data_IF_712884872970
#
_entry.id   IF_712884872970
#
_cell.length_a   1.000
_cell.length_b   1.000
_cell.length_c   1.000
_cell.angle_alpha   90.00
_cell.angle_beta   90.00
_cell.angle_gamma   90.00
#
_symmetry.space_group_name_H-M   'P 1'
#
loop_
_entity.id
_entity.type
_entity.pdbx_description
1 polymer ?
#
# COMPACT_ATOMS: atom_id res chain seq x y z
N UNK A 1 8.45 -41.91 -16.26
CA UNK A 1 10.14 -41.52 -17.20
C UNK A 1 9.33 -39.92 -17.59
N UNK A 2 10.38 -39.05 -17.38
CA UNK A 2 10.35 -37.97 -17.77
C UNK A 2 9.85 -37.57 -19.52
N UNK A 3 8.98 -36.55 -19.67
CA UNK A 3 8.72 -36.56 -20.86
C UNK A 3 9.19 -35.00 -21.79
N UNK A 4 9.98 -34.78 -20.98
CA UNK A 4 10.20 -33.40 -21.72
C UNK A 4 12.00 -33.20 -21.10
N UNK A 5 13.29 -33.31 -22.21
CA UNK A 5 14.56 -33.21 -21.47
C UNK A 5 15.07 -31.78 -21.48
N UNK A 6 14.53 -30.66 -22.32
CA UNK A 6 14.82 -29.70 -22.58
C UNK A 6 15.49 -28.64 -21.40
N UNK A 7 14.53 -28.60 -20.33
CA UNK A 7 15.44 -27.88 -19.02
C UNK A 7 16.48 -28.37 -18.71
N UNK A 8 16.88 -29.98 -18.27
CA UNK A 8 17.72 -30.32 -18.33
C UNK A 8 19.05 -30.86 -18.96
N UNK A 9 18.80 -30.64 -20.22
CA UNK A 9 19.78 -30.62 -21.58
C UNK A 9 20.26 -28.98 -21.73
N UNK A 10 19.71 -28.25 -21.04
CA UNK A 10 19.60 -26.59 -21.15
C UNK A 10 20.53 -26.24 -19.52
N UNK A 11 20.24 -26.97 -18.78
CA UNK A 11 21.43 -26.81 -17.21
C UNK A 11 22.51 -27.97 -17.79
N UNK A 12 22.24 -29.13 -18.34
CA UNK A 12 23.55 -29.64 -18.65
C UNK A 12 23.34 -30.93 -17.46
N UNK A 13 22.53 -30.97 -17.28
CA UNK A 13 21.86 -32.00 -15.80
C UNK A 13 20.86 -33.11 -16.37
N UNK A 14 21.46 -34.16 -16.00
CA UNK A 14 20.15 -35.61 -15.65
C UNK A 14 18.75 -35.34 -15.78
N UNK A 15 18.07 -36.12 -16.23
CA UNK A 15 16.54 -35.62 -15.39
C UNK A 15 16.02 -36.40 -14.11
N UNK A 16 16.89 -37.26 -13.59
CA UNK A 16 17.02 -36.98 -11.83
C UNK A 16 18.03 -36.39 -10.84
N UNK A 17 18.57 -35.21 -11.61
CA UNK A 17 19.73 -34.77 -11.16
C UNK A 17 18.86 -33.89 -9.82
N UNK A 18 19.65 -33.83 -8.08
CA UNK A 18 19.13 -33.56 -6.91
C UNK A 18 19.03 -31.67 -7.20
N UNK A 19 18.83 -31.51 -6.06
CA UNK A 19 18.22 -29.93 -6.24
C UNK A 19 19.86 -29.43 -6.30
N UNK A 20 20.85 -29.64 -5.73
CA UNK A 20 22.08 -29.37 -5.21
C UNK A 20 22.80 -29.45 -6.30
N UNK A 21 22.67 -30.37 -7.44
CA UNK A 21 23.58 -30.74 -8.39
C UNK A 21 22.68 -29.49 -9.79
N UNK A 22 21.13 -28.81 -9.51
CA UNK A 22 20.58 -28.49 -10.48
C UNK A 22 21.06 -26.90 -9.76
N UNK A 23 21.20 -26.10 -8.50
CA UNK A 23 21.71 -25.13 -7.92
C UNK A 23 23.48 -25.08 -8.54
N UNK A 24 24.38 -26.07 -8.48
CA UNK A 24 25.43 -25.86 -8.81
C UNK A 24 25.52 -25.74 -10.57
N UNK A 25 24.64 -26.47 -11.42
CA UNK A 25 24.94 -26.13 -12.50
C UNK A 25 24.14 -24.68 -12.90
N UNK A 26 23.23 -24.32 -12.27
CA UNK A 26 22.66 -22.84 -12.65
C UNK A 26 23.97 -21.99 -12.83
N UNK A 27 24.69 -21.68 -10.98
CA UNK A 27 25.43 -20.92 -10.92
C UNK A 27 26.73 -20.77 -11.60
N UNK A 28 27.12 -22.39 -11.89
CA UNK A 28 28.07 -21.94 -13.19
C UNK A 28 27.83 -21.46 -14.60
N UNK A 29 26.33 -21.61 -14.81
CA UNK A 29 26.11 -21.40 -16.32
C UNK A 29 25.50 -19.63 -16.08
N UNK A 30 25.18 -19.25 -15.06
CA UNK A 30 24.88 -18.02 -15.10
C UNK A 30 26.30 -17.06 -14.84
N UNK A 31 26.90 -17.34 -14.38
CA UNK A 31 28.28 -16.58 -13.86
C UNK A 31 29.07 -16.71 -15.20
N UNK A 32 29.00 -17.84 -16.25
CA UNK A 32 29.67 -17.74 -17.81
C UNK A 32 28.71 -16.54 -18.37
N UNK A 33 27.41 -16.66 -18.58
CA UNK A 33 26.64 -16.28 -19.49
C UNK A 33 25.82 -15.05 -18.88
N UNK A 34 26.64 -14.27 -18.09
CA UNK A 34 25.72 -12.84 -17.00
C UNK A 34 26.18 -12.28 -18.47
N UNK A 35 24.83 -11.17 -18.15
CA UNK A 35 24.56 -9.98 -19.19
C UNK A 35 25.88 -8.94 -19.40
N UNK A 36 26.36 -8.60 -18.08
CA UNK A 36 27.28 -7.64 -17.56
C UNK A 36 28.45 -7.92 -18.36
N UNK A 37 29.18 -9.95 -18.33
CA UNK A 37 30.09 -10.08 -19.72
C UNK A 37 30.18 -10.67 -20.27
N UNK A 38 28.72 -10.74 -20.62
CA UNK A 38 28.46 -11.32 -22.44
C UNK A 38 26.90 -10.87 -22.78
N UNK A 39 27.05 -9.68 -23.16
CA UNK A 39 25.62 -8.70 -23.57
C UNK A 39 25.15 -9.24 -24.86
N UNK A 40 25.76 -10.56 -25.80
CA UNK A 40 25.30 -10.95 -27.04
C UNK A 40 24.37 -12.05 -26.68
N UNK A 41 24.56 -12.48 -25.32
CA UNK A 41 24.29 -14.02 -25.02
C UNK A 41 23.17 -13.98 -24.30
N UNK A 42 22.50 -12.98 -24.03
CA UNK A 42 21.44 -12.63 -22.79
C UNK A 42 20.10 -13.43 -23.17
N UNK A 43 20.05 -14.00 -24.55
CA UNK A 43 18.91 -15.13 -25.03
C UNK A 43 18.82 -16.27 -24.14
N UNK A 44 20.55 -16.55 -24.29
CA UNK A 44 20.96 -18.20 -22.91
C UNK A 44 20.51 -17.90 -21.77
N UNK A 45 21.26 -17.09 -21.34
CA UNK A 45 21.02 -16.16 -19.85
C UNK A 45 19.58 -16.54 -19.24
N UNK A 46 18.39 -16.29 -20.62
CA UNK A 46 17.06 -16.11 -19.92
C UNK A 46 16.34 -17.68 -20.09
N UNK A 47 17.13 -18.36 -20.88
CA UNK A 47 16.48 -19.68 -20.77
C UNK A 47 17.30 -20.63 -19.46
N UNK A 48 18.66 -20.66 -19.24
CA UNK A 48 19.47 -21.05 -18.53
C UNK A 48 18.28 -20.69 -17.47
N UNK A 49 17.78 -19.59 -16.42
CA UNK A 49 17.58 -18.50 -15.47
C UNK A 49 15.53 -19.46 -15.41
N UNK A 50 15.03 -19.19 -16.69
CA UNK A 50 13.48 -20.61 -17.06
C UNK A 50 13.65 -21.63 -16.66
N UNK A 51 14.87 -22.09 -16.58
CA UNK A 51 15.22 -23.94 -16.98
C UNK A 51 15.59 -23.88 -15.08
N UNK A 52 16.16 -23.22 -14.69
CA UNK A 52 16.79 -23.02 -13.04
C UNK A 52 15.14 -23.14 -12.43
N UNK A 53 14.06 -22.34 -12.67
CA UNK A 53 13.05 -21.50 -11.95
C UNK A 53 12.06 -23.03 -11.87
N UNK A 54 12.14 -23.31 -13.13
CA UNK A 54 10.99 -24.43 -13.21
C UNK A 54 11.26 -25.85 -12.63
N UNK A 55 12.72 -26.18 -12.61
CA UNK A 55 13.52 -26.98 -12.19
C UNK A 55 14.14 -27.46 -10.32
N UNK A 56 13.92 -26.20 -10.22
CA UNK A 56 14.35 -25.62 -8.66
C UNK A 56 12.93 -26.20 -7.81
N UNK A 57 11.78 -25.34 -8.30
CA UNK A 57 10.82 -25.98 -7.42
C UNK A 57 9.83 -27.38 -7.76
N UNK A 58 9.74 -27.83 -6.70
CA UNK A 58 9.44 -29.77 -6.81
C UNK A 58 8.10 -29.88 -7.25
N UNK A 59 7.26 -28.90 -7.35
CA UNK A 59 5.78 -28.84 -8.13
C UNK A 59 6.00 -28.36 -9.77
N UNK A 60 6.22 -27.55 -10.19
CA UNK A 60 6.93 -26.94 -11.41
C UNK A 60 7.92 -27.88 -12.08
N UNK A 61 8.69 -28.77 -11.20
CA UNK A 61 9.68 -29.98 -11.98
C UNK A 61 8.66 -30.88 -12.36
N UNK A 62 7.67 -31.47 -11.24
CA UNK A 62 6.56 -32.67 -11.51
C UNK A 62 5.90 -32.35 -12.89
N UNK A 63 5.19 -31.35 -12.73
CA UNK A 63 4.36 -30.06 -14.05
C UNK A 63 5.38 -30.44 -15.14
N UNK A 64 6.38 -30.55 -15.17
CA UNK A 64 7.09 -30.56 -16.46
C UNK A 64 7.54 -31.60 -16.87
N UNK A 65 8.05 -32.76 -15.95
CA UNK A 65 8.18 -33.50 -16.24
C UNK A 65 7.02 -34.64 -16.60
N UNK A 66 5.88 -34.36 -16.00
CA UNK A 66 4.71 -34.82 -16.72
C UNK A 66 4.25 -34.34 -18.05
N UNK A 67 5.11 -33.28 -18.63
CA UNK A 67 5.11 -32.53 -19.75
C UNK A 67 3.69 -31.32 -19.75
N UNK A 68 4.02 -30.18 -19.12
CA UNK A 68 2.67 -29.73 -18.58
C UNK A 68 2.51 -28.25 -19.71
N UNK A 69 3.84 -27.77 -19.83
CA UNK A 69 4.06 -26.83 -20.98
C UNK A 69 2.80 -26.72 -22.42
N UNK A 70 2.63 -27.92 -23.07
CA UNK A 70 2.42 -28.15 -24.27
C UNK A 70 1.11 -28.52 -24.41
N UNK A 71 0.18 -28.14 -23.56
CA UNK A 71 -1.49 -29.41 -23.38
C UNK A 71 -1.58 -30.55 -24.15
N UNK A 72 -0.53 -31.15 -24.72
CA UNK A 72 -0.62 -32.13 -24.72
C UNK A 72 0.73 -33.18 -25.20
N UNK A 73 0.63 -34.71 -25.71
CA UNK A 73 1.96 -35.28 -25.99
C UNK A 73 3.02 -34.46 -26.90
N UNK A 74 3.90 -34.73 -26.77
CA UNK A 74 4.98 -34.32 -27.96
C UNK A 74 4.78 -35.15 -29.59
N UNK A 75 4.35 -33.93 -30.12
CA UNK A 75 4.05 -34.20 -31.61
C UNK A 75 2.12 -34.01 -31.66
N UNK A 76 1.31 -34.31 -31.36
CA UNK A 76 0.37 -34.27 -30.93
C UNK A 76 -0.39 -32.73 -31.07
N UNK A 77 0.86 -31.71 -31.07
CA UNK A 77 -0.18 -30.31 -31.51
C UNK A 77 -0.14 -29.78 -32.75
N UNK A 78 -0.57 -29.59 -33.57
CA UNK A 78 -0.79 -29.30 -34.60
C UNK A 78 -1.50 -28.26 -35.20
N UNK A 79 -0.53 -27.67 -35.95
CA UNK A 79 -1.26 -25.92 -36.60
C UNK A 79 -2.62 -26.07 -37.03
N UNK A 80 -3.58 -25.27 -36.72
CA UNK A 80 -4.71 -25.53 -36.89
C UNK A 80 -5.20 -25.27 -38.39
N UNK A 81 -5.55 -26.31 -39.70
CA UNK A 81 -5.72 -26.14 -40.87
C UNK A 81 -6.32 -24.28 -41.49
N UNK A 82 -7.49 -24.72 -40.93
CA UNK A 82 -8.41 -23.65 -41.16
C UNK A 82 -8.27 -22.25 -40.93
N UNK A 83 -7.31 -21.90 -39.97
CA UNK A 83 -6.65 -20.45 -39.48
C UNK A 83 -5.19 -20.33 -39.25
N UNK A 84 -4.01 -21.48 -40.24
CA UNK A 84 -2.88 -21.55 -40.45
C UNK A 84 -2.52 -20.95 -38.98
N UNK A 85 -2.76 -21.42 -37.90
CA UNK A 85 -1.99 -20.92 -36.67
C UNK A 85 -2.30 -19.33 -36.27
N UNK A 86 -3.13 -18.41 -36.85
CA UNK A 86 -3.43 -17.14 -36.28
C UNK A 86 -4.35 -17.14 -35.61
N UNK A 87 -5.22 -18.36 -35.28
CA UNK A 87 -6.39 -18.19 -34.01
C UNK A 87 -7.49 -17.74 -35.00
N UNK A 88 -7.36 -16.45 -35.64
CA UNK A 88 -8.70 -15.68 -36.40
C UNK A 88 -9.43 -16.42 -37.81
N UNK A 89 -9.92 -15.97 -38.18
CA UNK A 89 -11.19 -16.17 -39.24
C UNK A 89 -11.69 -14.79 -40.03
N UNK A 90 -11.28 -14.43 -41.14
CA UNK A 90 -11.92 -13.75 -41.78
C UNK A 90 -13.32 -13.95 -42.32
N UNK A 91 -14.06 -13.49 -42.08
CA UNK A 91 -15.88 -13.50 -42.48
C UNK A 91 -16.00 -12.12 -43.17
N UNK A 92 -16.26 -13.03 -44.60
CA UNK A 92 -16.84 -11.83 -45.29
C UNK A 92 -18.48 -11.34 -45.02
N UNK A 93 -18.78 -10.36 -44.33
CA UNK A 93 -20.27 -10.11 -44.30
C UNK A 93 -20.93 -8.74 -45.33
N UNK A 94 -22.03 -9.47 -46.15
CA UNK A 94 -22.42 -8.14 -47.06
C UNK A 94 -23.55 -7.63 -46.52
N UNK A 95 -23.20 -5.91 -46.32
CA UNK A 95 -24.15 -5.10 -45.52
C UNK A 95 -25.34 -4.29 -46.50
N UNK A 96 -24.45 -4.66 -48.03
CA UNK A 96 -25.51 -4.23 -49.06
C UNK A 96 -25.01 -4.56 -50.34
N UNK A 97 -26.04 -4.43 -51.53
CA UNK A 97 -25.39 -4.25 -53.18
C UNK A 97 -23.66 -3.04 -53.05
N UNK A 98 -22.35 -3.87 -52.98
CA UNK A 98 -21.53 -3.66 -53.12
C UNK A 98 -20.94 -3.02 -52.40
N UNK A 99 -21.43 -3.29 -50.78
CA UNK A 99 -20.64 -3.10 -49.72
C UNK A 99 -20.10 -4.13 -49.07
N UNK A 100 -18.92 -5.25 -48.78
CA UNK A 100 -18.74 -6.02 -48.07
C UNK A 100 -17.70 -5.42 -46.92
N UNK A 101 -17.92 -5.93 -45.75
CA UNK A 101 -17.75 -5.60 -44.45
C UNK A 101 -16.75 -7.20 -44.10
N UNK A 102 -14.98 -7.09 -44.17
CA UNK A 102 -14.14 -8.30 -43.35
C UNK A 102 -14.43 -7.77 -41.95
N UNK A 103 -15.54 -8.92 -41.64
CA UNK A 103 -15.45 -9.10 -39.89
C UNK A 103 -14.21 -10.50 -39.49
N UNK A 104 -13.46 -10.05 -38.64
CA UNK A 104 -12.35 -11.11 -38.10
C UNK A 104 -12.89 -11.35 -36.63
N UNK A 105 -13.41 -12.70 -37.06
CA UNK A 105 -13.96 -13.46 -35.96
C UNK A 105 -13.09 -15.00 -35.32
N UNK A 106 -13.16 -15.25 -34.10
CA UNK A 106 -12.39 -16.04 -33.83
C UNK A 106 -12.40 -17.49 -34.33
N UNK A 107 -11.12 -18.33 -34.93
CA UNK A 107 -11.73 -19.61 -35.49
C UNK A 107 -12.16 -20.58 -34.80
N UNK A 108 -13.71 -20.96 -35.19
CA UNK A 108 -14.54 -21.88 -34.32
C UNK A 108 -13.99 -22.94 -34.10
N UNK A 109 -12.66 -23.67 -34.83
CA UNK A 109 -12.76 -25.12 -34.75
C UNK A 109 -10.96 -24.93 -33.88
N UNK A 110 -10.12 -24.03 -33.29
CA UNK A 110 -9.10 -23.85 -32.73
C UNK A 110 -9.74 -23.23 -31.56
N UNK A 111 -11.10 -22.22 -31.50
CA UNK A 111 -11.55 -21.32 -30.05
C UNK A 111 -10.12 -20.21 -29.97
N UNK A 112 -9.46 -19.89 -31.12
CA UNK A 112 -8.38 -18.81 -30.99
C UNK A 112 -7.37 -18.90 -30.20
N UNK A 113 -7.22 -20.55 -30.24
CA UNK A 113 -5.57 -21.13 -29.83
C UNK A 113 -4.46 -21.20 -30.53
N UNK A 114 -5.13 -20.87 -32.38
CA UNK A 114 -4.34 -21.48 -33.64
C UNK A 114 -3.54 -22.85 -33.61
N UNK A 115 -3.59 -23.41 -32.94
CA UNK A 115 -3.30 -24.85 -32.29
C UNK A 115 -4.15 -25.60 -32.13
N UNK A 116 -4.38 -27.24 -32.42
CA UNK A 116 -5.11 -28.47 -32.11
C UNK A 116 -4.54 -29.49 -32.10
N UNK A 117 -5.23 -30.18 -30.77
CA UNK A 117 -4.67 -31.11 -30.10
C UNK A 117 -6.03 -31.95 -29.95
N UNK A 118 -5.73 -33.19 -30.51
CA UNK A 118 -6.55 -34.80 -30.33
C UNK A 118 -6.99 -34.90 -28.85
N UNK A 119 -8.25 -35.76 -28.89
CA UNK A 119 -8.68 -35.49 -27.67
C UNK A 119 -7.80 -36.39 -26.87
N UNK A 120 -7.66 -37.42 -27.26
CA UNK A 120 -6.88 -38.49 -26.93
C UNK A 120 -5.62 -38.28 -26.46
N UNK A 121 -4.92 -36.72 -27.59
CA UNK A 121 -3.20 -36.39 -26.60
C UNK A 121 -3.67 -34.95 -26.09
N UNK A 122 -4.67 -34.68 -25.47
CA UNK A 122 -4.68 -33.69 -24.61
C UNK A 122 -4.49 -34.09 -22.98
N UNK A 123 -3.36 -33.21 -22.62
CA UNK A 123 -3.01 -32.95 -21.16
C UNK A 123 -3.84 -33.21 -20.30
N UNK A 124 -4.29 -34.35 -19.55
CA UNK A 124 -5.46 -34.56 -18.38
C UNK A 124 -5.77 -33.66 -17.33
N UNK A 125 -4.08 -32.38 -17.29
CA UNK A 125 -4.06 -31.26 -15.97
C UNK A 125 -5.08 -30.49 -16.69
N UNK A 126 -4.45 -29.71 -17.80
CA UNK A 126 -4.84 -28.70 -18.47
C UNK A 126 -5.86 -28.70 -19.49
N UNK A 127 -5.69 -30.09 -19.84
CA UNK A 127 -7.59 -30.07 -20.72
C UNK A 127 -7.21 -29.52 -22.47
N UNK A 128 -5.66 -29.01 -22.45
CA UNK A 128 -5.41 -28.36 -23.78
C UNK A 128 -4.94 -27.09 -23.98
N UNK A 129 -5.23 -26.44 -22.15
CA UNK A 129 -5.07 -24.84 -22.51
C UNK A 129 -4.05 -24.68 -22.11
N UNK A 130 -2.93 -25.71 -22.24
CA UNK A 130 -1.39 -24.87 -21.47
C UNK A 130 -1.34 -24.15 -20.05
N UNK A 131 -2.58 -24.05 -19.50
CA UNK A 131 -2.84 -23.12 -18.00
C UNK A 131 -3.54 -23.79 -16.83
N UNK A 132 -2.95 -23.73 -15.79
CA UNK A 132 -3.78 -24.61 -14.52
C UNK A 132 -3.54 -23.22 -13.38
N UNK A 133 -4.70 -23.27 -12.63
CA UNK A 133 -4.57 -22.15 -11.45
C UNK A 133 -4.20 -23.59 -10.93
N UNK A 134 -3.46 -22.16 -9.99
CA UNK A 134 -2.28 -22.85 -8.91
C UNK A 134 -2.14 -21.62 -7.50
N UNK A 135 -2.86 -22.24 -6.66
CA UNK A 135 -2.82 -21.27 -5.03
C UNK A 135 -0.92 -21.24 -4.68
N UNK A 136 -0.90 -20.35 -5.00
CA UNK A 136 0.85 -20.20 -4.09
C UNK A 136 0.60 -18.80 -3.40
N UNK A 137 1.04 -19.22 -1.98
CA UNK A 137 1.63 -18.59 -0.74
C UNK A 137 2.66 -17.99 -0.86
N UNK A 138 2.62 -16.64 -0.85
CA UNK A 138 3.98 -15.88 -0.61
C UNK A 138 4.08 -15.15 0.77
N UNK A 139 5.61 -16.00 1.16
CA UNK A 139 5.69 -15.44 2.70
C UNK A 139 6.60 -13.89 2.34
N UNK A 140 5.61 -12.55 2.98
CA UNK A 140 6.03 -11.31 3.09
C UNK A 140 7.07 -11.18 4.35
N UNK A 141 8.35 -10.85 4.47
CA UNK A 141 8.95 -10.68 5.36
C UNK A 141 8.85 -8.85 5.70
N UNK A 142 8.07 -8.67 6.31
CA UNK A 142 8.46 -7.21 6.55
C UNK A 142 9.40 -6.88 7.77
N UNK A 143 10.51 -6.34 7.37
CA UNK A 143 11.52 -5.69 8.21
C UNK A 143 10.91 -4.36 9.43
N UNK A 144 11.90 -4.22 10.33
CA UNK A 144 11.44 -3.27 11.15
C UNK A 144 12.09 -1.76 10.49
N UNK A 145 11.03 -0.94 10.64
CA UNK A 145 11.30 0.08 10.13
C UNK A 145 11.26 0.52 8.74
N UNK A 146 10.37 -0.53 7.95
CA UNK A 146 10.06 -0.33 7.20
C UNK A 146 9.13 1.05 6.89
N UNK A 147 8.78 1.84 5.53
CA UNK A 147 7.85 3.23 5.67
C UNK A 147 6.40 2.42 4.53
N UNK A 148 5.77 3.72 5.14
CA UNK A 148 4.60 3.45 4.22
C UNK A 148 4.63 3.93 2.86
N UNK A 149 4.14 2.97 2.32
CA UNK A 149 4.08 2.74 0.77
C UNK A 149 5.13 1.92 -0.06
N UNK A 150 6.49 1.83 0.71
CA UNK A 150 7.53 0.73 0.57
C UNK A 150 7.28 -0.52 -0.46
N UNK A 151 7.50 -0.69 -1.25
CA UNK A 151 7.37 -1.74 -2.09
C UNK A 151 8.39 -2.78 -1.84
N UNK A 152 7.63 -4.22 -2.03
CA UNK A 152 8.10 -5.52 -1.87
C UNK A 152 8.05 -6.09 -3.25
N UNK A 153 9.39 -6.62 -4.38
CA UNK A 153 8.83 -7.03 -5.72
C UNK A 153 9.25 -8.72 -5.50
N UNK A 154 8.18 -9.23 -6.50
CA UNK A 154 8.65 -10.69 -6.32
C UNK A 154 8.31 -10.57 -7.79
N UNK A 155 9.51 -10.91 -8.27
CA UNK A 155 9.44 -10.98 -9.51
C UNK A 155 9.18 -12.29 -10.17
N UNK A 156 8.61 -12.39 -11.60
CA UNK A 156 7.72 -13.86 -12.39
C UNK A 156 6.78 -14.18 -11.41
N UNK A 157 6.14 -13.59 -10.26
CA UNK A 157 5.05 -13.96 -9.51
C UNK A 157 3.95 -14.24 -10.29
N UNK A 158 4.00 -13.45 -10.84
CA UNK A 158 2.69 -12.70 -11.65
C UNK A 158 2.34 -13.95 -12.72
N UNK A 159 0.74 -13.46 -13.60
CA UNK A 159 0.12 -14.42 -14.31
C UNK A 159 1.07 -15.12 -15.23
N UNK A 160 1.06 -16.68 -15.60
CA UNK A 160 1.77 -17.26 -16.34
C UNK A 160 1.27 -17.53 -17.57
N UNK A 161 1.25 -17.16 -19.28
CA UNK A 161 0.69 -17.14 -19.99
C UNK A 161 2.00 -17.87 -20.95
N UNK A 162 1.58 -18.81 -22.29
CA UNK A 162 2.05 -19.90 -22.61
C UNK A 162 2.29 -18.41 -23.74
N UNK A 163 4.13 -18.21 -24.22
CA UNK A 163 5.01 -17.48 -25.09
C UNK A 163 4.63 -16.34 -24.04
N UNK A 164 4.25 -15.67 -22.91
CA UNK A 164 4.23 -14.34 -22.53
C UNK A 164 5.23 -14.64 -21.11
N UNK A 165 6.57 -13.55 -21.28
CA UNK A 165 7.22 -13.61 -20.02
C UNK A 165 6.61 -13.19 -18.56
N UNK A 166 5.85 -14.25 -17.54
CA UNK A 166 5.21 -13.96 -16.56
C UNK A 166 5.57 -12.28 -15.43
N UNK A 167 4.66 -11.54 -15.52
CA UNK A 167 4.79 -10.07 -14.94
C UNK A 167 5.42 -10.25 -12.98
N UNK A 168 5.42 -9.22 -12.43
CA UNK A 168 5.93 -9.53 -11.36
C UNK A 168 4.57 -8.75 -10.50
N UNK A 169 4.62 -9.50 -9.01
CA UNK A 169 3.75 -9.02 -7.78
C UNK A 169 4.80 -7.77 -6.79
N UNK A 170 4.01 -6.48 -6.87
CA UNK A 170 4.72 -5.87 -6.16
C UNK A 170 3.67 -5.39 -5.42
N UNK A 171 4.07 -5.74 -3.71
CA UNK A 171 3.30 -5.70 -2.51
C UNK A 171 3.89 -4.28 -2.04
N UNK A 172 3.02 -3.30 -1.96
CA UNK A 172 2.77 -1.96 -1.47
C UNK A 172 2.42 -1.95 0.36
N UNK A 173 3.30 -1.70 1.20
CA UNK A 173 3.12 -2.30 2.50
C UNK A 173 1.92 -0.49 2.63
N UNK A 174 0.83 -1.05 3.37
CA UNK A 174 0.16 0.46 3.98
C UNK A 174 0.08 0.38 5.53
N UNK A 175 0.30 1.44 6.10
CA UNK A 175 0.58 1.82 7.05
C UNK A 175 -0.83 1.99 7.80
N UNK A 176 -1.21 0.93 8.45
CA UNK A 176 -2.36 1.54 9.73
C UNK A 176 -2.15 2.37 10.57
N UNK A 177 -3.53 3.22 10.53
CA UNK A 177 -3.67 4.22 11.97
C UNK A 177 -3.59 3.67 13.28
N UNK A 178 -3.12 4.29 14.06
CA UNK A 178 -2.87 3.71 15.52
C UNK A 178 -3.69 4.84 16.21
N UNK A 179 -4.38 4.48 17.24
CA UNK A 179 -5.47 5.61 18.46
C UNK A 179 -4.33 6.68 19.17
N UNK A 180 -3.14 6.11 19.56
CA UNK A 180 -2.19 6.76 20.25
C UNK A 180 -1.22 7.82 19.30
N UNK A 181 -0.80 6.95 18.70
CA UNK A 181 0.87 7.01 17.63
C UNK A 181 0.46 7.43 16.08
N UNK A 182 1.09 8.99 15.93
CA UNK A 182 1.04 9.04 14.53
C UNK A 182 2.73 9.38 14.05
N UNK A 183 2.93 8.06 13.49
CA UNK A 183 4.14 8.15 12.43
C UNK A 183 4.13 9.48 11.40
N UNK A 184 5.13 9.93 11.79
CA UNK A 184 5.75 10.65 10.43
C UNK A 184 7.37 10.39 10.32
N UNK A 185 7.56 9.59 9.28
CA UNK A 185 8.88 9.52 9.41
C UNK A 185 9.55 8.27 10.08
N UNK A 186 10.51 8.23 10.68
CA UNK A 186 11.23 7.96 11.98
C UNK A 186 10.70 8.12 13.17
N UNK A 187 10.16 9.53 13.05
CA UNK A 187 10.09 9.81 14.55
C UNK A 187 8.53 9.49 14.88
N UNK A 188 8.04 9.54 16.28
CA UNK A 188 6.17 8.71 16.83
C UNK A 188 6.23 10.55 17.43
N UNK A 189 4.59 10.63 16.93
CA UNK A 189 4.12 11.58 17.49
C UNK A 189 3.04 11.30 18.38
N UNK A 190 2.32 11.60 19.94
CA UNK A 190 1.73 11.19 20.72
C UNK A 190 0.73 12.52 21.17
N UNK A 191 -0.40 12.49 21.52
CA UNK A 191 -1.48 13.82 22.29
C UNK A 191 -0.98 13.16 24.26
N UNK A 192 -0.46 13.93 25.05
CA UNK A 192 -0.72 13.18 26.33
C UNK A 192 -1.32 14.25 26.80
N UNK A 193 -2.55 13.49 27.36
CA UNK A 193 -3.34 14.61 28.62
C UNK A 193 -2.87 14.29 30.04
N UNK A 194 -2.63 15.41 30.66
CA UNK A 194 -2.16 15.99 32.21
C UNK A 194 -2.94 16.65 32.99
N UNK A 195 -3.41 16.77 34.07
CA UNK A 195 -3.81 17.58 34.45
C UNK A 195 -3.40 18.87 34.92
N UNK A 196 -3.43 20.24 35.68
CA UNK A 196 -2.93 21.47 35.82
C UNK A 196 -1.95 21.03 36.94
N UNK A 197 -2.69 20.36 37.71
CA UNK A 197 -1.59 19.65 39.10
C UNK A 197 -0.46 19.29 38.65
N UNK A 198 -0.30 18.31 37.69
CA UNK A 198 0.60 17.50 36.69
C UNK A 198 1.35 18.27 36.55
N UNK A 199 1.08 19.28 35.86
CA UNK A 199 1.60 20.36 34.72
C UNK A 199 2.17 21.27 35.62
N UNK A 200 2.15 21.43 37.05
CA UNK A 200 2.43 22.62 37.74
C UNK A 200 3.24 22.31 38.62
N UNK A 201 3.19 20.89 39.03
CA UNK A 201 4.70 19.90 40.36
C UNK A 201 4.88 19.02 39.64
N UNK A 202 4.71 18.88 38.65
CA UNK A 202 5.57 17.80 37.87
C UNK A 202 4.56 16.32 37.53
N UNK A 203 5.05 15.08 37.28
CA UNK A 203 4.87 14.07 37.41
C UNK A 203 5.32 13.14 36.89
N UNK A 204 4.78 11.80 37.00
CA UNK A 204 5.74 10.42 36.67
C UNK A 204 4.24 9.56 35.99
N UNK A 205 3.93 10.10 34.48
CA UNK A 205 3.19 8.54 33.72
C UNK A 205 4.08 7.47 32.98
N UNK A 206 3.86 6.30 33.08
CA UNK A 206 3.93 5.30 32.52
C UNK A 206 3.24 5.13 30.73
N UNK A 207 3.84 5.09 30.19
CA UNK A 207 3.29 4.93 28.26
C UNK A 207 4.14 3.64 27.83
N UNK A 208 2.80 2.85 27.76
CA UNK A 208 2.99 1.83 26.52
C UNK A 208 3.56 2.49 24.91
N UNK A 209 4.93 1.38 25.01
CA UNK A 209 5.52 1.81 23.60
C UNK A 209 4.88 0.27 22.63
N UNK A 210 5.17 0.73 21.56
CA UNK A 210 4.77 0.11 20.24
C UNK A 210 5.84 -1.63 20.45
N UNK A 211 6.73 -1.71 20.90
CA UNK A 211 7.44 -3.04 21.40
C UNK A 211 7.10 -3.26 22.66
N UNK A 212 5.89 -3.64 23.24
CA UNK A 212 4.98 -3.92 24.64
C UNK A 212 5.94 -4.01 25.38
N UNK A 213 6.52 -2.41 25.72
CA UNK A 213 7.68 -2.48 26.95
C UNK A 213 7.00 -0.82 27.26
N UNK A 214 7.18 -0.85 28.55
CA UNK A 214 6.34 0.43 29.17
C UNK A 214 7.52 1.36 29.53
N UNK A 215 7.54 2.53 29.23
CA UNK A 215 8.66 3.71 29.74
C UNK A 215 7.53 4.93 30.65
N UNK A 216 8.64 4.62 31.58
CA UNK A 216 7.49 6.28 32.53
C UNK A 216 8.24 7.54 32.02
N UNK A 217 7.71 8.30 32.06
CA UNK A 217 7.84 9.73 31.76
C UNK A 217 7.76 10.50 32.94
N UNK A 218 8.94 11.35 33.13
CA UNK A 218 8.97 12.51 34.36
C UNK A 218 9.61 13.43 33.99
N UNK A 219 8.67 14.03 34.19
CA UNK A 219 8.84 16.06 34.86
C UNK A 219 9.02 16.29 36.09
N UNK A 220 9.92 16.97 36.44
CA UNK A 220 10.50 17.21 37.65
C UNK A 220 9.61 18.22 38.45
N UNK A 221 9.44 18.22 39.81
CA UNK A 221 8.57 19.40 40.40
C UNK A 221 9.45 20.69 40.22
N UNK A 222 8.88 21.69 39.43
CA UNK A 222 9.22 23.30 39.46
C UNK A 222 9.44 23.17 37.63
N UNK A 223 9.23 22.49 36.88
CA UNK A 223 9.19 22.05 35.65
C UNK A 223 8.19 22.50 35.19
N UNK A 224 7.54 23.35 34.50
CA UNK A 224 5.85 23.34 34.04
C UNK A 224 6.11 23.37 33.09
N UNK A 225 4.68 23.12 32.49
CA UNK A 225 4.98 22.39 31.34
C UNK A 225 3.31 23.02 30.70
N UNK A 226 3.30 23.61 29.74
CA UNK A 226 2.03 24.40 29.03
C UNK A 226 1.08 23.67 27.87
N UNK A 227 0.14 23.94 28.28
CA UNK A 227 -0.99 23.73 27.36
C UNK A 227 -0.14 23.54 25.58
N UNK A 228 0.28 22.65 25.12
CA UNK A 228 0.77 22.78 23.56
C UNK A 228 1.91 22.43 23.47
N UNK A 229 2.51 22.78 24.86
CA UNK A 229 4.02 21.81 24.92
C UNK A 229 4.79 20.66 24.25
N UNK A 230 5.79 20.68 23.49
CA UNK A 230 6.00 19.62 22.76
C UNK A 230 7.11 19.33 23.85
N UNK A 231 7.65 18.43 23.58
CA UNK A 231 8.93 17.69 24.39
C UNK A 231 9.24 16.14 23.70
N UNK A 232 10.38 15.85 23.65
CA UNK A 232 11.01 15.06 22.93
C UNK A 232 11.82 14.14 23.77
N UNK A 233 11.69 12.31 23.93
CA UNK A 233 12.01 11.37 24.36
C UNK A 233 12.92 10.70 22.79
N UNK A 234 14.30 10.88 23.36
CA UNK A 234 14.91 10.69 22.40
C UNK A 234 15.42 8.70 22.35
N UNK A 235 15.71 8.44 21.09
CA UNK A 235 15.54 6.87 20.83
C UNK A 235 14.50 6.21 20.92
N UNK A 236 12.83 6.42 21.22
CA UNK A 236 11.71 5.79 21.42
C UNK A 236 10.52 6.39 20.23
N UNK A 237 11.34 6.56 19.27
CA UNK A 237 10.78 6.49 17.77
C UNK A 237 10.58 5.20 16.99
N UNK A 238 10.10 5.10 15.58
CA UNK A 238 10.40 3.71 14.78
C UNK A 238 11.63 3.64 14.90
N UNK A 239 12.18 2.25 14.81
CA UNK A 239 13.51 2.47 14.18
C UNK A 239 13.36 2.39 12.44
N UNK A 240 14.90 2.42 12.70
CA UNK A 240 15.46 3.18 11.39
C UNK A 240 15.73 1.77 10.49
N UNK A 241 15.04 1.89 9.14
CA UNK A 241 15.57 0.54 8.00
C UNK A 241 16.65 0.21 7.94
N UNK A 242 17.13 -0.77 8.20
CA UNK A 242 18.20 -1.49 7.76
C UNK A 242 19.43 -1.22 9.49
N UNK A 243 18.80 -0.39 10.37
CA UNK A 243 19.55 -0.03 11.33
C UNK A 243 18.80 -0.43 12.51
N UNK A 244 18.30 -1.63 12.91
CA UNK A 244 17.20 -1.85 13.65
C UNK A 244 17.27 -1.52 15.36
N UNK A 245 18.53 -1.33 15.38
CA UNK A 245 18.95 -0.82 16.73
C UNK A 245 19.20 0.73 16.99
N UNK A 246 18.66 1.67 15.94
CA UNK A 246 18.57 2.82 15.78
C UNK A 246 17.19 3.14 15.80
N UNK A 247 16.59 3.92 16.61
CA UNK A 247 15.31 4.77 16.40
C UNK A 247 15.24 5.95 16.30
N UNK A 248 14.22 6.41 16.21
CA UNK A 248 13.94 7.84 15.64
C UNK A 248 13.17 8.57 17.61
N UNK A 249 12.23 9.53 17.41
CA UNK A 249 12.25 10.39 18.40
C UNK A 249 11.22 9.84 18.40
N UNK A 250 10.60 10.01 19.92
CA UNK A 250 9.17 10.27 20.74
C UNK A 250 8.96 11.76 20.78
N UNK A 251 7.79 12.00 19.86
CA UNK A 251 7.77 13.80 19.88
C UNK A 251 6.18 13.50 20.84
N UNK A 252 5.92 14.35 21.73
CA UNK A 252 4.80 14.14 23.27
C UNK A 252 4.03 15.40 22.94
N UNK A 253 2.95 15.82 22.23
CA UNK A 253 2.43 17.10 22.62
C UNK A 253 1.48 17.23 24.30
N UNK A 254 1.53 18.00 24.63
CA UNK A 254 0.83 18.06 26.04
C UNK A 254 -0.27 18.92 26.23
N UNK A 255 -1.29 17.97 26.56
CA UNK A 255 -2.86 18.80 26.74
C UNK A 255 -3.26 18.71 27.88
N UNK A 256 -3.10 19.92 28.66
CA UNK A 256 -3.42 20.38 29.98
C UNK A 256 -4.80 20.73 29.94
N UNK A 257 -5.33 19.75 30.86
CA UNK A 257 -6.67 19.49 31.84
C UNK A 257 -7.40 20.41 32.50
N UNK A 258 -8.07 21.83 32.33
CA UNK A 258 -8.27 22.25 34.12
C UNK A 258 -9.49 21.85 34.61
N UNK A 259 -9.41 21.45 35.78
CA UNK A 259 -10.24 21.34 36.70
C UNK A 259 -11.87 21.79 36.28
N UNK A 260 -12.97 21.55 36.76
CA UNK A 260 -14.24 21.93 36.13
C UNK A 260 -14.49 23.55 36.92
N UNK A 261 -15.69 24.17 36.39
CA UNK A 261 -15.62 25.72 37.22
C UNK A 261 -16.62 24.78 38.76
N UNK A 262 -16.03 25.70 39.39
CA UNK A 262 -16.71 25.54 41.09
C UNK A 262 -16.14 24.74 41.92
N UNK A 263 -15.03 23.61 40.99
CA UNK A 263 -13.66 22.47 41.93
C UNK A 263 -13.43 23.19 43.34
N UNK A 264 -13.31 24.72 43.48
CA UNK A 264 -12.36 25.03 44.87
C UNK A 264 -13.35 25.59 45.43
N UNK A 265 -13.60 26.11 46.83
CA UNK A 265 -14.33 26.81 47.86
C UNK A 265 -13.99 28.43 47.97
N UNK A 266 -14.45 29.05 48.15
CA UNK A 266 -13.66 30.89 48.28
C UNK A 266 -12.48 30.53 49.26
N UNK A 267 -12.78 30.16 50.41
CA UNK A 267 -11.36 30.39 50.91
C UNK A 267 -10.12 29.72 50.53
N UNK A 268 -10.55 28.79 49.92
CA UNK A 268 -8.83 27.95 49.00
C UNK A 268 -8.75 28.69 48.03
N UNK A 269 -9.53 29.44 47.02
CA UNK A 269 -9.19 30.04 45.95
C UNK A 269 -8.52 31.53 46.43
N UNK A 270 -8.18 32.17 47.93
CA UNK A 270 -7.54 32.88 48.46
C UNK A 270 -6.14 32.63 48.92
N UNK A 271 -5.47 30.88 48.92
CA UNK A 271 -4.96 30.18 49.21
C UNK A 271 -4.02 30.18 47.72
N UNK A 272 -4.74 30.05 46.83
CA UNK A 272 -4.32 29.90 45.35
C UNK A 272 -3.87 31.26 45.08
N UNK A 273 -4.55 32.10 45.15
CA UNK A 273 -3.99 33.66 44.80
C UNK A 273 -2.65 33.61 45.13
N UNK A 274 -2.72 33.32 46.39
CA UNK A 274 -1.32 33.75 47.62
C UNK A 274 0.06 32.97 46.69
N UNK A 275 -0.20 31.89 45.88
CA UNK A 275 0.99 30.90 45.53
C UNK A 275 0.73 31.36 43.77
N UNK A 276 0.07 31.50 43.37
CA UNK A 276 0.54 32.39 41.83
C UNK A 276 1.03 34.04 41.38
N UNK A 277 1.47 34.27 40.55
CA UNK A 277 1.95 35.66 40.33
C UNK A 277 0.56 36.56 40.70
N UNK A 278 1.56 37.63 41.24
CA UNK A 278 0.29 39.09 41.29
C UNK A 278 -0.50 39.41 40.29
N UNK A 279 -2.08 39.52 40.40
CA UNK A 279 -2.62 40.00 38.87
C UNK A 279 -2.33 41.55 39.45
N UNK A 280 -1.87 41.55 37.93
CA UNK A 280 -1.79 43.40 37.63
C UNK A 280 -3.06 43.95 37.72
N UNK A 281 -2.67 44.77 38.65
CA UNK A 281 -3.79 45.76 38.73
C UNK A 281 -3.78 46.85 37.35
N UNK A 282 -4.92 46.92 37.28
CA UNK A 282 -5.41 47.83 35.89
C UNK A 282 -5.95 49.12 36.53
N UNK A 283 -5.19 50.04 36.45
CA UNK A 283 -6.27 50.88 36.69
C UNK A 283 -7.59 51.48 35.52
N UNK A 284 -8.40 51.53 36.37
CA UNK A 284 -9.84 52.20 35.83
C UNK A 284 -10.22 53.07 35.90
N UNK A 285 -10.16 53.92 34.15
CA UNK A 285 -10.20 54.89 34.20
C UNK A 285 -11.85 55.38 33.76
N UNK A 286 -11.85 56.75 34.25
CA UNK A 286 -13.54 56.87 33.83
C UNK A 286 -13.98 56.76 31.91
N UNK A 287 -13.36 56.54 31.09
CA UNK A 287 -13.43 56.18 30.17
C UNK A 287 -13.45 55.06 29.55
N UNK A 288 -13.54 54.03 30.63
CA UNK A 288 -13.63 52.63 30.26
C UNK A 288 -14.93 52.02 30.37
N UNK A 289 -15.64 51.61 29.90
CA UNK A 289 -16.70 50.74 30.23
C UNK A 289 -16.56 49.18 30.61
N UNK A 290 -17.14 48.56 31.53
CA UNK A 290 -17.09 47.45 31.95
C UNK A 290 -17.88 46.88 31.60
N UNK A 291 -17.15 45.82 30.66
CA UNK A 291 -17.98 44.68 29.64
C UNK A 291 -17.82 42.67 30.64
N UNK A 292 -18.96 42.31 30.98
CA UNK A 292 -18.80 40.56 30.72
C UNK A 292 -18.52 40.44 29.79
N UNK A 293 -18.14 39.37 29.86
CA UNK A 293 -17.70 37.60 29.16
C UNK A 293 -18.69 36.80 29.39
N UNK A 294 -19.45 36.63 28.56
CA UNK A 294 -20.47 35.64 27.86
C UNK A 294 -19.60 34.73 27.16
N UNK A 295 -20.07 33.28 27.01
CA UNK A 295 -19.74 32.58 26.51
C UNK A 295 -20.48 32.41 25.13
N UNK A 296 -19.21 32.31 24.19
CA UNK A 296 -19.19 32.48 22.55
C UNK A 296 -20.01 30.97 21.99
N UNK A 297 -21.09 30.84 21.40
CA UNK A 297 -21.32 29.52 21.21
C UNK A 297 -21.53 29.96 19.49
N UNK A 298 -20.28 29.46 19.01
CA UNK A 298 -20.54 29.74 17.28
C UNK A 298 -21.12 29.16 16.55
N UNK A 299 -22.51 28.24 17.23
CA UNK A 299 -23.54 27.81 16.22
C UNK A 299 -25.16 28.29 16.59
N UNK A 300 -25.04 29.26 17.84
CA UNK A 300 -25.84 30.08 17.83
C UNK A 300 -26.08 31.40 16.98
N UNK A 301 -25.02 32.01 16.51
CA UNK A 301 -25.06 32.85 15.69
C UNK A 301 -25.06 33.15 14.35
N UNK A 302 -24.78 31.80 13.69
CA UNK A 302 -25.47 31.43 12.14
C UNK A 302 -27.04 31.14 12.28
N UNK A 303 -27.76 30.74 13.18
CA UNK A 303 -28.58 30.97 13.15
C UNK A 303 -29.64 32.69 13.25
N UNK A 304 -29.13 33.48 14.08
CA UNK A 304 -28.95 34.93 13.66
C UNK A 304 -28.77 35.33 12.08
N UNK A 305 -28.35 35.30 11.71
CA UNK A 305 -27.43 35.43 10.25
C UNK A 305 -28.63 35.04 9.55
N UNK A 306 -29.34 33.94 8.98
CA UNK A 306 -30.36 33.53 8.65
C UNK A 306 -31.78 33.99 8.67
N UNK A 307 -32.33 34.94 9.66
CA UNK A 307 -33.24 35.61 10.14
C UNK A 307 -33.38 37.01 9.65
N UNK A 308 -31.93 37.36 9.48
CA UNK A 308 -31.91 39.11 9.51
C UNK A 308 -32.11 39.52 7.67
N UNK A 309 -31.97 38.42 6.87
CA UNK A 309 -31.79 38.86 5.32
C UNK A 309 -33.35 39.17 4.70
N UNK A 310 -34.51 38.95 5.55
CA UNK A 310 -35.30 39.12 5.44
C UNK A 310 -36.57 40.02 5.25
N UNK A 311 -35.86 41.08 5.28
CA UNK A 311 -36.27 42.80 5.45
C UNK A 311 -35.46 43.58 5.51
N UNK A 312 -35.04 43.42 3.94
CA UNK A 312 -34.28 45.48 3.48
C UNK A 312 -33.91 44.94 2.20
N UNK A 313 -34.45 45.64 1.46
CA UNK A 313 -34.21 45.84 0.03
C UNK A 313 -35.38 45.96 -0.73
N UNK A 314 -36.36 46.69 -1.14
CA UNK A 314 -37.34 47.17 -1.92
C UNK A 314 -37.38 48.69 -2.24
N UNK A 315 -36.10 49.70 -2.37
CA UNK A 315 -36.11 50.61 -3.15
C UNK A 315 -35.32 50.75 -4.18
N UNK A 316 -35.50 50.04 -4.91
CA UNK A 316 -34.46 50.31 -6.56
C UNK A 316 -35.56 50.23 -7.70
N UNK A 317 -35.92 50.74 -8.65
CA UNK A 317 -36.55 50.89 -9.34
C UNK A 317 -36.07 49.93 -10.60
N UNK A 318 -37.20 49.87 -11.88
CA UNK A 318 -36.09 48.73 -12.83
C UNK A 318 -36.04 49.49 -13.77
N UNK A 319 -34.68 47.99 -14.31
CA UNK A 319 -34.38 48.82 -15.58
C UNK A 319 -34.15 47.00 -16.32
N UNK A 320 -34.68 46.74 -17.11
CA UNK A 320 -34.39 46.60 -18.76
C UNK A 320 -34.31 44.88 -19.05
N UNK A 321 -35.68 44.30 -18.68
CA UNK A 321 -35.20 42.96 -19.65
C UNK A 321 -34.76 43.17 -20.80
N UNK A 322 -34.10 41.82 -21.15
CA UNK A 322 -33.51 41.68 -22.28
C UNK A 322 -33.75 39.97 -22.63
N UNK A 323 -35.18 39.53 -23.14
CA UNK A 323 -35.27 38.23 -23.87
C UNK A 323 -34.55 37.68 -25.03
N UNK A 324 -33.45 37.11 -24.60
CA UNK A 324 -33.23 36.10 -25.82
C UNK A 324 -34.02 34.80 -26.10
N UNK A 325 -34.58 34.75 -27.47
CA UNK A 325 -35.34 33.45 -27.93
C UNK A 325 -34.02 32.03 -28.25
N UNK A 326 -34.03 31.14 -27.85
CA UNK A 326 -33.18 30.18 -28.58
C UNK A 326 -34.30 29.00 -29.44
N UNK A 327 -33.99 29.08 -30.85
CA UNK A 327 -34.26 28.27 -31.19
C UNK A 327 -33.48 26.77 -31.56
#
# INVERSE_FOLDING_TARGET
>A
MVKETTYYDVLGVKPNATQEELKKAYRKLALKYHPDKNPNEGEKFKQISQAYEVLSDAKKRELYDKGGGRGGKKGAVECCPNCRGTGMQIRIHQIGPGMVQQIQSVCMECQGHGERISPKDRCKSCNGRKIVREKKILEVHIDKGMKDGQKITFHGEGDQEPGLEPGDIIIVLDQKDHTVFTRRGEDLFMCMDIQLVEALCGFQKPIPTLDNRTIVITSHPGQIVKHGDIKCVLNEGMPIYRRPYEKGRLIIEFKVNFPENGFLSPDKLSLLEKLLPERKEVEETDEMDQVELVDFDPNQERRRHYNGEAYEDDEHQPRGGVQCQTS
#
